data_IF_261229945276
#
_entry.id   IF_261229945276
#
_cell.length_a   1.000
_cell.length_b   1.000
_cell.length_c   1.000
_cell.angle_alpha   90.00
_cell.angle_beta   90.00
_cell.angle_gamma   90.00
#
_symmetry.space_group_name_H-M   'P 1'
#
loop_
_entity.id
_entity.type
_entity.pdbx_description
1 polymer ?
#
# COMPACT_ATOMS: atom_id res chain seq x y z
N UNK A 1 -48.15 -1.18 3.52
CA UNK A 1 -47.28 -0.49 4.36
C UNK A 1 -46.17 -1.32 4.00
N UNK A 2 -44.94 -0.83 3.22
CA UNK A 2 -44.17 -1.38 3.04
C UNK A 2 -42.99 -1.41 4.64
N UNK A 3 -42.69 -2.83 4.69
CA UNK A 3 -41.71 -2.95 5.75
C UNK A 3 -40.28 -1.68 5.57
N UNK A 4 -40.28 -0.55 6.55
CA UNK A 4 -39.03 0.22 6.18
C UNK A 4 -37.66 -0.46 6.48
N UNK A 5 -36.93 -0.81 5.00
CA UNK A 5 -35.51 -1.95 4.88
C UNK A 5 -34.35 -0.68 5.20
N UNK A 6 -35.13 0.39 6.07
CA UNK A 6 -33.82 0.92 6.33
C UNK A 6 -33.97 1.66 7.77
N UNK A 7 -33.33 0.45 8.48
CA UNK A 7 -33.07 0.22 10.29
C UNK A 7 -32.17 1.54 10.66
N UNK A 8 -31.34 2.12 9.75
CA UNK A 8 -30.43 3.43 10.23
C UNK A 8 -30.92 4.45 9.04
N UNK A 9 -30.86 5.68 10.02
CA UNK A 9 -30.57 6.59 9.31
C UNK A 9 -29.35 6.67 8.60
N UNK A 10 -29.21 7.75 7.14
CA UNK A 10 -27.90 7.50 6.53
C UNK A 10 -26.74 8.81 7.36
N UNK A 11 -27.21 8.77 8.35
CA UNK A 11 -26.58 9.47 9.35
C UNK A 11 -25.45 8.34 10.28
N UNK A 12 -26.27 7.50 10.94
CA UNK A 12 -25.95 6.87 11.31
C UNK A 12 -25.02 5.40 10.87
N UNK A 13 -25.62 5.08 9.13
CA UNK A 13 -25.12 4.29 8.43
C UNK A 13 -23.41 5.29 7.77
N UNK A 14 -23.41 6.22 7.66
CA UNK A 14 -22.29 6.68 8.16
C UNK A 14 -21.45 6.99 9.02
N UNK A 15 -21.62 7.05 10.27
CA UNK A 15 -20.78 6.56 11.58
C UNK A 15 -20.45 5.03 11.61
N UNK A 16 -21.32 4.15 11.56
CA UNK A 16 -21.27 3.08 11.49
C UNK A 16 -19.94 2.53 10.44
N UNK A 17 -19.89 3.05 9.62
CA UNK A 17 -18.75 2.93 8.20
C UNK A 17 -17.66 3.38 8.71
N UNK A 18 -17.31 4.75 9.14
CA UNK A 18 -16.05 5.03 9.41
C UNK A 18 -15.58 4.56 10.50
N UNK A 19 -16.49 4.47 12.17
CA UNK A 19 -15.72 3.46 13.17
C UNK A 19 -15.35 2.40 12.72
N UNK A 20 -16.07 1.44 11.77
CA UNK A 20 -15.69 0.13 11.18
C UNK A 20 -14.35 0.07 10.06
N UNK A 21 -14.10 1.14 9.75
CA UNK A 21 -12.98 1.63 8.76
C UNK A 21 -11.82 2.09 9.58
N UNK A 22 -12.19 2.90 10.88
CA UNK A 22 -11.13 2.93 11.33
C UNK A 22 -10.17 1.66 12.41
N UNK A 23 -11.39 0.89 12.83
CA UNK A 23 -10.67 0.05 13.33
C UNK A 23 -9.88 -0.91 12.84
N UNK A 24 -10.66 -1.33 11.74
CA UNK A 24 -9.56 -1.94 10.37
C UNK A 24 -8.16 -1.16 10.29
N UNK A 25 -8.16 0.17 10.01
CA UNK A 25 -6.74 0.46 9.83
C UNK A 25 -5.96 0.55 10.96
N UNK A 26 -6.71 0.75 12.02
CA UNK A 26 -5.93 0.36 13.55
C UNK A 26 -5.10 -0.68 13.48
N UNK A 27 -5.93 -1.46 13.32
CA UNK A 27 -5.41 -3.24 12.90
C UNK A 27 -4.25 -3.23 11.98
N UNK A 28 -4.41 -3.08 11.22
CA UNK A 28 -3.74 -2.98 10.02
C UNK A 28 -2.06 -2.00 10.48
N UNK A 29 -2.24 -0.92 11.23
CA UNK A 29 -1.36 -0.30 11.19
C UNK A 29 -0.62 -1.26 12.49
N UNK A 30 -1.15 -1.74 13.37
CA UNK A 30 -0.28 -2.03 14.69
C UNK A 30 0.46 -3.31 14.13
N UNK A 31 0.19 -3.87 12.75
CA UNK A 31 0.82 -5.13 11.99
C UNK A 31 1.90 -4.30 10.77
N UNK A 32 1.98 -2.97 11.02
CA UNK A 32 2.93 -2.26 10.38
C UNK A 32 2.25 -2.23 8.53
N UNK A 33 1.08 -2.42 8.35
CA UNK A 33 0.21 -2.20 7.05
C UNK A 33 -0.15 -1.50 6.68
N UNK A 34 0.32 -0.37 5.54
CA UNK A 34 0.09 0.45 4.96
C UNK A 34 -0.82 0.39 3.83
N UNK A 35 -2.33 0.92 3.41
CA UNK A 35 -2.82 1.06 1.89
C UNK A 35 -2.13 2.30 1.28
N UNK A 36 -2.48 1.95 -0.01
CA UNK A 36 -2.72 2.86 -1.13
C UNK A 36 -2.98 2.60 -2.29
N UNK A 37 -3.50 3.47 -2.77
CA UNK A 37 -4.40 3.29 -4.47
C UNK A 37 -3.68 4.22 -5.61
N UNK A 38 -3.39 3.95 -6.49
CA UNK A 38 -3.12 4.42 -8.16
C UNK A 38 -4.23 4.03 -8.85
N UNK A 39 -4.37 5.47 -9.72
CA UNK A 39 -5.27 6.10 -10.39
C UNK A 39 -4.72 5.63 -12.24
N UNK A 40 -4.80 4.56 -12.55
CA UNK A 40 -4.18 4.17 -13.57
C UNK A 40 -4.43 5.18 -15.46
N UNK A 41 -4.88 5.69 -15.24
CA UNK A 41 -5.24 7.01 -16.07
C UNK A 41 -4.68 8.35 -15.45
N UNK A 42 -4.51 8.48 -14.58
CA UNK A 42 -3.58 9.45 -13.99
C UNK A 42 -2.40 9.98 -13.69
N UNK A 43 -2.04 8.28 -13.29
CA UNK A 43 -0.79 8.29 -12.76
C UNK A 43 -0.23 8.36 -11.14
N UNK A 44 -1.88 8.92 -10.28
CA UNK A 44 -1.98 9.58 -9.12
C UNK A 44 -2.02 8.65 -7.90
N UNK A 45 -1.44 8.97 -6.93
CA UNK A 45 -1.36 7.82 -5.83
C UNK A 45 -2.11 8.74 -4.88
N UNK A 46 -2.82 7.74 -4.17
CA UNK A 46 -3.35 8.44 -2.86
C UNK A 46 -2.72 7.50 -1.66
N UNK A 47 -2.46 7.83 -0.63
CA UNK A 47 -1.69 7.11 0.51
C UNK A 47 -2.82 7.03 1.79
N UNK A 48 -2.85 6.39 2.59
CA UNK A 48 -3.62 6.49 4.04
C UNK A 48 -2.91 6.90 5.01
N UNK A 49 -3.52 8.19 5.80
CA UNK A 49 -2.59 8.72 6.43
C UNK A 49 -1.47 8.07 7.77
N UNK A 50 -0.87 8.90 8.21
CA UNK A 50 0.40 8.09 8.74
C UNK A 50 1.24 6.98 7.87
N UNK A 51 0.90 6.58 6.21
CA UNK A 51 1.25 5.73 5.86
C UNK A 51 3.29 5.71 6.29
N UNK A 52 3.47 6.69 6.43
CA UNK A 52 5.55 7.22 6.55
C UNK A 52 5.57 6.10 7.63
N UNK A 53 4.52 6.64 8.97
CA UNK A 53 4.90 6.31 10.48
C UNK A 53 4.48 5.04 10.90
N UNK A 54 3.40 4.79 9.90
CA UNK A 54 3.21 3.02 10.32
C UNK A 54 4.12 2.14 9.33
N UNK A 55 4.85 2.85 8.36
CA UNK A 55 5.60 1.68 8.13
C UNK A 55 7.34 2.16 8.63
N UNK A 56 7.45 2.78 9.51
CA UNK A 56 8.68 3.21 9.83
C UNK A 56 9.95 3.92 8.96
N UNK A 57 9.40 4.76 7.68
CA UNK A 57 9.62 5.57 6.69
C UNK A 57 9.81 6.72 7.41
N UNK A 58 10.97 7.64 6.79
CA UNK A 58 11.46 8.66 7.38
C UNK A 58 10.65 10.06 6.50
N UNK A 59 9.65 10.85 7.59
CA UNK A 59 8.60 11.44 6.93
C UNK A 59 9.88 13.04 6.75
N UNK A 60 9.26 12.84 5.57
CA UNK A 60 10.53 13.83 4.80
C UNK A 60 9.90 15.59 4.46
N UNK A 61 8.31 15.37 4.95
CA UNK A 61 7.56 16.58 4.60
C UNK A 61 7.33 16.52 3.09
N UNK A 62 7.58 15.50 2.66
CA UNK A 62 7.33 15.16 0.79
C UNK A 62 5.54 14.88 0.95
N UNK A 63 4.85 15.71 -0.05
CA UNK A 63 3.22 15.00 -0.48
C UNK A 63 3.52 14.54 -1.51
N UNK A 64 3.11 13.05 -1.29
CA UNK A 64 3.17 11.91 -2.47
C UNK A 64 1.98 12.50 -3.15
N UNK A 65 2.53 12.57 -4.77
CA UNK A 65 1.14 13.13 -5.60
C UNK A 65 1.54 11.77 -6.65
N UNK A 66 2.50 10.97 -6.68
CA UNK A 66 2.62 10.25 -7.73
C UNK A 66 3.89 8.87 -7.11
N UNK A 67 4.04 8.23 -7.66
CA UNK A 67 4.83 6.94 -7.41
C UNK A 67 6.29 7.45 -7.76
N UNK A 68 6.88 8.20 -8.55
CA UNK A 68 8.07 9.06 -8.24
C UNK A 68 8.27 9.42 -7.20
N UNK A 69 7.38 9.98 -6.17
CA UNK A 69 7.82 10.79 -4.81
C UNK A 69 8.10 9.41 -4.13
N UNK A 70 7.62 8.52 -4.26
CA UNK A 70 8.28 7.15 -3.84
C UNK A 70 9.68 6.73 -3.45
N UNK A 71 10.31 7.39 -5.02
CA UNK A 71 11.28 6.66 -5.54
C UNK A 71 12.78 7.61 -4.52
N UNK A 72 12.04 8.33 -3.88
CA UNK A 72 12.88 9.38 -2.96
C UNK A 72 13.30 8.91 -1.85
N UNK A 73 12.67 7.70 -1.23
CA UNK A 73 12.42 6.84 0.16
C UNK A 73 12.92 5.72 -0.06
N UNK A 74 12.86 4.78 -1.54
CA UNK A 74 13.78 3.67 -2.19
C UNK A 74 15.08 3.67 -2.46
N UNK A 75 15.90 2.64 -2.08
CA UNK A 75 17.22 2.66 -2.39
C UNK A 75 17.48 2.79 -4.05
N UNK A 76 18.70 3.26 -4.38
CA UNK A 76 18.49 3.36 -5.79
C UNK A 76 18.64 2.38 -6.82
N UNK A 77 19.34 1.28 -5.85
CA UNK A 77 19.41 -0.49 -6.32
C UNK A 77 18.79 -0.91 -6.74
N UNK A 78 16.95 -0.37 -6.48
CA UNK A 78 16.37 -1.51 -6.01
C UNK A 78 14.77 -0.15 -7.28
N UNK A 79 15.39 0.54 -7.47
CA UNK A 79 13.96 1.44 -8.27
C UNK A 79 13.74 0.93 -9.69
N UNK A 80 14.86 0.87 -10.57
CA UNK A 80 14.59 -0.06 -11.73
C UNK A 80 14.07 -1.63 -11.42
N UNK A 81 14.72 -2.11 -10.93
CA UNK A 81 13.63 -3.79 -10.61
C UNK A 81 12.37 -3.42 -10.04
N UNK A 82 12.15 -2.29 -9.44
CA UNK A 82 10.63 -1.99 -9.04
C UNK A 82 10.16 -1.38 -10.22
N UNK A 83 10.47 -0.66 -10.67
CA UNK A 83 9.70 0.13 -12.01
C UNK A 83 9.63 -0.69 -13.14
N UNK A 84 10.31 -1.91 -13.40
CA UNK A 84 10.16 -3.21 -14.45
C UNK A 84 9.00 -3.99 -13.79
N UNK A 85 8.86 -4.14 -12.66
CA UNK A 85 7.94 -5.08 -12.05
C UNK A 85 6.42 -4.20 -11.82
N UNK A 86 6.64 -3.32 -11.88
CA UNK A 86 5.15 -2.21 -11.60
C UNK A 86 4.55 -2.27 -12.87
N UNK A 87 5.53 -1.90 -14.20
CA UNK A 87 5.38 -1.62 -15.60
C UNK A 87 4.32 -3.05 -16.21
N UNK A 88 5.17 -4.33 -15.39
CA UNK A 88 4.38 -5.56 -16.24
C UNK A 88 3.36 -5.38 -15.32
N UNK A 89 3.06 -5.32 -14.30
CA UNK A 89 1.51 -5.33 -13.34
C UNK A 89 0.67 -4.67 -14.28
N UNK A 90 1.29 -3.47 -14.16
CA UNK A 90 0.18 -2.44 -14.96
C UNK A 90 -0.36 -3.06 -16.33
N UNK A 91 0.43 -3.80 -17.44
CA UNK A 91 0.22 -4.23 -18.73
C UNK A 91 -0.83 -5.53 -18.43
N UNK A 92 -1.20 -6.18 -17.23
CA UNK A 92 -1.95 -7.27 -16.71
C UNK A 92 -0.45 -8.74 -17.37
N UNK A 93 0.61 -8.13 -17.96
CA UNK A 93 1.51 -9.31 -18.15
C UNK A 93 1.93 -10.72 -17.04
N UNK A 94 1.99 -9.86 -16.09
CA UNK A 94 2.30 -10.63 -14.57
C UNK A 94 1.29 -10.98 -13.47
N UNK A 95 1.41 -12.64 -13.23
CA UNK A 95 0.07 -12.62 -12.19
C UNK A 95 0.99 -12.69 -10.62
N UNK A 96 2.37 -11.83 -10.74
CA UNK A 96 3.07 -11.82 -9.40
C UNK A 96 2.57 -10.00 -9.31
N UNK A 97 1.57 -10.58 -8.32
CA UNK A 97 1.02 -9.40 -7.45
C UNK A 97 2.36 -8.65 -5.98
N UNK A 98 3.05 -9.22 -5.70
CA UNK A 98 4.22 -8.86 -4.67
C UNK A 98 5.12 -8.27 -5.95
N UNK A 99 5.74 -6.93 -4.94
CA UNK A 99 7.06 -6.49 -5.35
C UNK A 99 7.72 -6.41 -4.06
N UNK A 100 9.09 -6.52 -3.67
CA UNK A 100 9.85 -6.30 -2.58
C UNK A 100 10.67 -5.19 -2.75
N UNK A 101 10.99 -4.17 -1.55
CA UNK A 101 11.96 -3.02 -2.19
C UNK A 101 12.42 -2.18 -0.82
N UNK A 102 14.00 -1.96 -0.61
CA UNK A 102 14.35 -1.39 0.27
C UNK A 102 14.30 -0.03 0.08
N UNK A 103 14.13 0.37 1.40
CA UNK A 103 13.87 1.88 1.71
C UNK A 103 14.34 2.47 2.98
N UNK A 104 14.74 3.58 3.34
CA UNK A 104 15.33 4.24 3.84
C UNK A 104 14.44 4.92 5.50
N UNK A 105 14.72 4.30 6.41
CA UNK A 105 13.90 3.90 7.76
C UNK A 105 13.97 5.36 8.44
N UNK A 106 13.16 5.62 9.36
CA UNK A 106 13.30 7.30 10.09
C UNK A 106 14.39 7.67 11.14
N UNK A 107 15.61 6.28 11.24
CA UNK A 107 16.86 6.55 11.71
C UNK A 107 17.92 6.41 10.77
N UNK A 108 17.47 6.06 9.74
CA UNK A 108 18.67 5.71 8.39
C UNK A 108 18.74 4.67 7.89
N UNK A 109 18.11 3.92 8.93
CA UNK A 109 18.17 2.06 8.81
C UNK A 109 17.51 1.64 7.18
N UNK A 110 17.87 0.63 7.19
CA UNK A 110 17.07 -0.59 6.18
C UNK A 110 15.93 -1.11 6.34
N UNK A 111 14.64 -0.42 5.69
CA UNK A 111 13.05 -0.92 5.78
C UNK A 111 12.99 -1.62 4.68
N UNK A 112 12.78 -3.16 5.10
CA UNK A 112 12.13 -3.86 3.77
C UNK A 112 10.61 -3.81 3.43
N UNK A 113 9.84 -2.85 2.58
CA UNK A 113 9.03 -3.47 2.16
C UNK A 113 8.24 -4.57 1.37
N UNK A 114 6.88 -4.79 1.21
CA UNK A 114 6.59 -5.88 0.06
C UNK A 114 5.24 -4.86 0.19
N UNK A 115 5.33 -4.81 -1.14
CA UNK A 115 3.64 -4.40 -1.81
C UNK A 115 3.33 -5.50 -2.44
N UNK A 116 1.60 -5.44 -1.97
CA UNK A 116 0.80 -6.16 -2.82
C UNK A 116 -0.16 -5.89 -3.43
N UNK A 117 -0.38 -5.68 -4.24
CA UNK A 117 -1.39 -4.92 -5.34
C UNK A 117 -2.85 -6.31 -5.74
N UNK A 118 -3.87 -5.46 -6.14
CA UNK A 118 -4.49 -6.29 -6.06
C UNK A 118 -5.58 -5.34 -7.04
N UNK A 119 -5.93 -5.52 -8.69
CA UNK A 119 -6.34 -4.39 -9.70
C UNK A 119 -8.04 -4.52 -9.12
N UNK A 120 -8.73 -3.17 -9.52
CA UNK A 120 -9.99 -3.35 -9.05
C UNK A 120 -10.42 -2.38 -10.59
N UNK A 121 -11.84 -2.87 -10.83
CA UNK A 121 -12.56 -2.34 -11.62
C UNK A 121 -13.28 -1.00 -11.41
N UNK A 122 -13.23 0.04 -11.87
CA UNK A 122 -14.09 1.44 -12.03
C UNK A 122 -15.06 1.51 -12.63
N UNK A 123 -14.60 0.98 -14.20
CA UNK A 123 -15.39 1.39 -15.40
C UNK A 123 -16.65 0.10 -15.93
N UNK A 124 -17.58 0.29 -16.04
CA UNK A 124 -18.73 -0.24 -16.64
C UNK A 124 -18.07 -1.23 -18.54
N UNK A 125 -16.61 -1.00 -18.25
CA UNK A 125 -16.22 -1.91 -19.73
C UNK A 125 -15.58 -3.12 -19.26
N UNK A 126 -15.04 -2.73 -18.18
CA UNK A 126 -14.64 -4.04 -17.14
C UNK A 126 -12.54 -3.53 -17.54
N UNK A 127 -12.44 -2.44 -17.70
CA UNK A 127 -10.81 -2.27 -17.73
C UNK A 127 -10.45 -1.82 -16.34
N UNK A 128 -9.51 -2.15 -15.75
CA UNK A 128 -9.17 -1.58 -14.47
C UNK A 128 -8.86 -0.33 -14.45
N UNK A 129 -9.33 0.76 -13.71
CA UNK A 129 -8.81 1.85 -13.86
C UNK A 129 -8.25 2.16 -12.28
N UNK A 130 -8.18 1.51 -11.51
CA UNK A 130 -7.02 1.67 -10.07
C UNK A 130 -6.72 0.21 -9.84
N UNK A 131 -5.46 0.17 -9.13
CA UNK A 131 -4.75 -0.37 -8.50
C UNK A 131 -5.14 -0.08 -6.87
N UNK A 132 -5.32 -0.91 -5.84
CA UNK A 132 -5.62 -0.69 -4.66
C UNK A 132 -3.86 -2.03 -4.41
N UNK A 133 -3.10 -1.18 -3.24
CA UNK A 133 -2.11 -1.60 -2.79
C UNK A 133 -2.02 -1.79 -1.32
N UNK A 134 -1.62 -2.96 -0.47
CA UNK A 134 -1.32 -2.66 1.03
C UNK A 134 -0.05 -2.91 1.10
N UNK A 135 0.85 -2.12 1.95
CA UNK A 135 2.76 -2.25 1.84
C UNK A 135 2.86 -2.45 3.34
N UNK A 136 3.73 -3.65 3.81
CA UNK A 136 3.79 -4.23 4.57
C UNK A 136 5.23 -3.92 5.38
N UNK A 137 5.63 -3.57 5.87
CA UNK A 137 7.37 -3.67 6.88
C UNK A 137 7.29 -5.08 7.04
N UNK A 138 8.55 -5.76 6.26
CA UNK A 138 8.97 -7.26 6.65
C UNK A 138 10.24 -7.11 6.89
N UNK A 139 10.77 -6.01 7.43
CA UNK A 139 12.10 -6.14 7.73
C UNK A 139 12.48 -7.51 8.74
N UNK A 140 11.71 -7.47 9.75
CA UNK A 140 11.72 -8.46 10.76
C UNK A 140 12.03 -9.72 10.13
N UNK A 141 11.11 -10.38 9.04
CA UNK A 141 11.16 -11.44 8.70
C UNK A 141 12.33 -11.78 7.49
N UNK A 142 12.63 -10.17 6.81
CA UNK A 142 14.03 -10.42 6.07
C UNK A 142 15.37 -10.64 6.48
N UNK A 143 15.51 -10.11 7.94
CA UNK A 143 16.42 -10.43 8.77
C UNK A 143 16.83 -11.89 9.43
N UNK A 144 15.75 -12.00 9.51
CA UNK A 144 15.42 -13.62 9.95
C UNK A 144 16.04 -14.52 8.81
N UNK A 145 15.61 -14.21 8.00
CA UNK A 145 15.86 -15.12 6.75
C UNK A 145 17.39 -14.69 6.30
N UNK A 146 17.84 -13.79 6.41
CA UNK A 146 19.06 -13.91 6.26
C UNK A 146 19.82 -14.26 7.26
N UNK A 147 19.63 -13.97 8.55
CA UNK A 147 20.11 -14.91 9.44
C UNK A 147 20.33 -16.08 9.53
N UNK A 148 19.84 -16.96 9.00
CA UNK A 148 19.11 -18.37 8.95
C UNK A 148 20.39 -18.85 8.22
N UNK A 149 20.13 -17.78 6.50
CA UNK A 149 20.93 -18.26 5.61
C UNK A 149 22.51 -18.34 6.34
N UNK A 150 23.16 -16.89 6.71
CA UNK A 150 24.41 -17.21 7.32
C UNK A 150 24.69 -18.15 8.43
N UNK A 151 24.01 -18.91 8.60
CA UNK A 151 24.15 -20.02 9.84
C UNK A 151 24.23 -21.23 9.56
N UNK A 152 23.84 -21.52 7.57
CA UNK A 152 23.95 -22.82 7.09
C UNK A 152 25.65 -22.68 6.29
#
# INVERSE_FOLDING_TARGET
MEPDTNLYSPNENNEIIRENSQKILSVLAAHQIALWEYDIPTGKCSFTDDYFRTLGLKEAGVVFKDINDFYHFAYPEDINAYQTAFAKMLASESKASQIQVRCVGEHGEVIWLEDHFLSYKGNEEGDPDKLFAYTVNVTSQCEKEQHIKHLE
#
